data_IF_821589811105
#
_entry.id   IF_821589811105
#
_cell.length_a   1.000
_cell.length_b   1.000
_cell.length_c   1.000
_cell.angle_alpha   90.00
_cell.angle_beta   90.00
_cell.angle_gamma   90.00
#
_symmetry.space_group_name_H-M   'P 1'
#
loop_
_entity.id
_entity.type
_entity.pdbx_description
1 polymer ?
#
# COMPACT_ATOMS: atom_id res chain seq x y z
N UNK A 1 -25.57 0.46 -1.00
CA UNK A 1 -26.46 0.17 0.29
C UNK A 1 -26.61 1.66 1.15
N UNK A 2 -27.91 2.02 0.87
CA UNK A 2 -27.94 3.21 1.48
C UNK A 2 -27.89 3.26 2.73
N UNK A 3 -27.02 4.16 3.32
CA UNK A 3 -27.30 4.34 5.12
C UNK A 3 -28.69 5.24 4.92
N UNK A 4 -29.64 4.89 5.52
CA UNK A 4 -30.61 5.63 5.82
C UNK A 4 -30.28 6.10 7.53
N UNK A 5 -30.14 7.47 7.73
CA UNK A 5 -29.99 7.87 8.89
C UNK A 5 -31.24 7.86 9.60
N UNK A 6 -31.61 7.03 10.06
CA UNK A 6 -32.73 6.40 11.33
C UNK A 6 -32.39 6.66 12.65
N UNK A 7 -32.11 8.17 13.18
CA UNK A 7 -31.82 8.41 14.75
C UNK A 7 -33.09 8.00 15.78
N UNK A 8 -33.90 6.56 15.60
CA UNK A 8 -34.13 6.22 16.90
C UNK A 8 -34.60 5.02 17.18
N UNK A 9 -34.19 4.04 17.50
CA UNK A 9 -34.07 3.29 18.11
C UNK A 9 -32.51 2.31 18.90
N UNK A 10 -32.56 1.46 20.46
CA UNK A 10 -31.46 1.07 20.87
C UNK A 10 -30.96 -0.01 20.25
N UNK A 11 -31.38 -0.46 18.76
CA UNK A 11 -30.45 -1.46 18.16
C UNK A 11 -29.32 -0.45 17.26
N UNK A 12 -29.56 0.54 16.91
CA UNK A 12 -28.39 1.22 16.10
C UNK A 12 -27.10 1.07 16.69
N UNK A 13 -27.18 1.19 18.23
CA UNK A 13 -25.39 1.59 18.70
C UNK A 13 -24.93 0.12 18.62
N UNK A 14 -25.45 -0.85 18.16
CA UNK A 14 -24.90 -2.24 18.17
C UNK A 14 -24.33 -2.27 16.77
N UNK A 15 -24.95 -2.06 15.94
CA UNK A 15 -24.28 -1.69 14.53
C UNK A 15 -23.38 -0.78 14.32
N UNK A 16 -23.27 0.06 14.96
CA UNK A 16 -22.30 1.62 14.93
C UNK A 16 -21.18 0.46 15.28
N UNK A 17 -21.23 0.09 16.52
CA UNK A 17 -20.21 -0.65 17.00
C UNK A 17 -19.32 -1.78 16.25
N UNK A 18 -20.04 -2.53 15.17
CA UNK A 18 -19.96 -3.42 14.19
C UNK A 18 -18.75 -3.01 13.40
N UNK A 19 -19.14 -1.68 12.70
CA UNK A 19 -18.84 -1.30 11.97
C UNK A 19 -17.77 -0.13 11.98
N UNK A 20 -17.42 -0.01 13.22
CA UNK A 20 -16.46 0.80 13.67
C UNK A 20 -15.57 -0.16 14.24
N UNK A 21 -15.70 -1.45 14.78
CA UNK A 21 -14.73 -2.43 14.77
C UNK A 21 -13.80 -2.94 13.84
N UNK A 22 -14.90 -2.73 13.26
CA UNK A 22 -14.59 -4.14 11.18
C UNK A 22 -13.37 -2.75 11.14
N UNK A 23 -13.76 -1.30 10.91
CA UNK A 23 -12.78 -0.19 10.48
C UNK A 23 -11.62 -0.46 11.14
N UNK A 24 -11.68 -0.83 12.52
CA UNK A 24 -9.99 -0.42 13.11
C UNK A 24 -9.27 -2.27 13.02
N UNK A 25 -10.34 -3.46 12.70
CA UNK A 25 -9.64 -4.38 12.29
C UNK A 25 -8.44 -4.20 11.04
N UNK A 26 -9.42 -3.55 9.78
CA UNK A 26 -9.35 -3.22 8.11
C UNK A 26 -7.81 -2.31 8.54
N UNK A 27 -8.07 -1.32 9.83
CA UNK A 27 -6.38 -0.39 9.47
C UNK A 27 -5.68 -1.36 10.47
N UNK A 28 -5.71 -1.99 11.04
CA UNK A 28 -4.59 -2.73 11.64
C UNK A 28 -3.65 -4.18 10.65
N UNK A 29 -4.85 -4.13 10.07
CA UNK A 29 -4.15 -5.40 8.66
C UNK A 29 -3.78 -4.59 7.96
N UNK A 30 -3.87 -3.15 7.34
CA UNK A 30 -2.89 -2.47 6.75
C UNK A 30 -2.07 -2.20 7.11
N UNK A 31 -1.87 -2.01 8.27
CA UNK A 31 -0.11 -1.46 9.05
C UNK A 31 0.03 -2.60 8.90
N UNK A 32 -0.11 -3.97 8.92
CA UNK A 32 0.54 -5.24 9.30
C UNK A 32 1.26 -5.25 8.01
N UNK A 33 0.47 -4.75 6.85
CA UNK A 33 1.24 -5.82 5.58
C UNK A 33 1.90 -4.38 4.98
N UNK A 34 1.39 -3.24 5.28
CA UNK A 34 2.10 -2.12 4.53
C UNK A 34 3.72 -1.59 5.62
N UNK A 35 3.50 -2.61 6.64
CA UNK A 35 4.61 -2.34 7.88
C UNK A 35 5.69 -3.33 7.31
N UNK A 36 4.95 -4.72 7.05
CA UNK A 36 6.07 -5.54 6.48
C UNK A 36 6.83 -5.21 5.10
N UNK A 37 5.99 -4.71 4.27
CA UNK A 37 6.77 -3.94 3.14
C UNK A 37 7.58 -3.28 3.18
N UNK A 38 7.40 -1.85 3.87
CA UNK A 38 8.15 -1.35 4.33
C UNK A 38 9.57 -1.12 5.27
N UNK A 39 9.38 -2.64 6.06
CA UNK A 39 10.44 -2.78 7.01
C UNK A 39 11.32 -3.72 6.05
N UNK A 40 10.85 -4.45 5.06
CA UNK A 40 11.89 -4.96 3.89
C UNK A 40 12.67 -4.16 2.99
N UNK A 41 11.60 -3.10 2.81
CA UNK A 41 12.24 -2.21 2.15
C UNK A 41 13.63 -0.85 2.67
N UNK A 42 13.23 -0.61 4.26
CA UNK A 42 14.30 0.33 5.10
C UNK A 42 15.40 -0.98 5.43
N UNK A 43 15.58 -2.14 5.33
CA UNK A 43 16.08 -2.92 5.85
C UNK A 43 17.68 -3.08 4.73
N UNK A 44 17.21 -2.66 3.30
CA UNK A 44 17.68 -2.92 1.92
C UNK A 44 18.23 -1.08 1.79
N UNK A 45 18.34 -0.37 2.67
CA UNK A 45 19.27 0.88 2.69
C UNK A 45 17.94 1.81 1.88
N UNK A 46 16.73 1.70 1.55
CA UNK A 46 16.38 2.40 0.44
C UNK A 46 15.10 3.55 1.08
N UNK A 47 14.73 4.65 0.66
CA UNK A 47 15.16 6.51 0.57
C UNK A 47 13.88 6.32 1.36
N UNK A 48 12.62 5.17 1.28
CA UNK A 48 10.99 4.97 1.89
C UNK A 48 11.32 4.50 2.85
N UNK A 49 10.76 5.08 4.02
CA UNK A 49 10.64 4.49 5.34
C UNK A 49 9.49 3.44 5.50
N UNK A 50 9.54 2.22 6.44
CA UNK A 50 8.24 1.76 7.03
C UNK A 50 6.95 2.60 7.07
N UNK A 51 7.40 4.65 7.87
CA UNK A 51 6.17 5.07 8.11
C UNK A 51 5.74 5.40 7.00
N UNK A 52 6.00 5.99 5.77
CA UNK A 52 5.34 6.25 4.55
C UNK A 52 4.41 5.20 4.01
N UNK A 53 5.26 3.65 3.81
CA UNK A 53 4.34 2.83 3.53
C UNK A 53 2.49 2.42 4.40
N UNK A 54 3.05 2.91 5.60
CA UNK A 54 1.69 2.73 6.62
C UNK A 54 0.87 3.74 6.07
N UNK A 55 1.30 4.81 6.32
CA UNK A 55 0.71 6.27 5.47
C UNK A 55 -0.36 6.34 4.34
N UNK A 56 0.73 5.65 3.19
CA UNK A 56 0.37 5.25 1.89
C UNK A 56 -1.11 4.49 1.82
N UNK A 57 -0.43 3.17 2.84
CA UNK A 57 -1.84 2.19 2.88
C UNK A 57 -2.99 2.70 3.43
N UNK A 58 -3.42 3.22 4.62
CA UNK A 58 -4.03 3.38 5.59
C UNK A 58 -4.81 4.64 4.86
N UNK A 59 -4.06 6.01 4.03
CA UNK A 59 -4.84 7.18 3.47
C UNK A 59 -5.47 6.33 2.29
N UNK A 60 -5.19 5.17 1.41
CA UNK A 60 -5.52 4.36 0.50
C UNK A 60 -7.43 3.86 1.02
N UNK A 61 -7.42 3.18 2.39
CA UNK A 61 -7.83 2.25 2.96
C UNK A 61 -9.50 4.12 3.51
N UNK A 62 -8.72 4.73 3.75
CA UNK A 62 -9.62 5.40 4.41
C UNK A 62 -10.52 6.20 3.03
N UNK A 63 -9.37 6.71 1.79
CA UNK A 63 -10.41 7.31 0.73
C UNK A 63 -11.14 5.69 0.02
N UNK A 64 -10.97 4.86 0.34
CA UNK A 64 -12.12 3.70 -0.58
C UNK A 64 -13.00 3.35 0.14
N UNK A 65 -12.49 3.62 1.85
CA UNK A 65 -14.08 3.15 2.45
C UNK A 65 -15.16 4.36 2.69
N UNK A 66 -14.73 5.98 2.61
CA UNK A 66 -15.55 6.93 2.15
C UNK A 66 -16.10 7.15 0.67
N UNK A 67 -15.24 6.56 -0.22
CA UNK A 67 -15.32 6.18 -1.72
C UNK A 67 -16.99 5.37 -1.63
N UNK A 68 -17.23 4.07 -1.27
CA UNK A 68 -18.03 3.25 -0.99
C UNK A 68 -18.86 3.72 -0.04
N UNK A 69 -19.02 4.47 1.05
CA UNK A 69 -20.37 5.21 1.60
C UNK A 69 -21.15 6.15 0.90
N UNK A 70 -20.24 7.12 0.00
CA UNK A 70 -20.97 7.97 -0.72
C UNK A 70 -20.51 8.13 -2.45
N UNK A 71 -20.22 7.24 -2.57
CA UNK A 71 -19.65 7.09 -4.45
C UNK A 71 -20.94 6.40 -5.17
N UNK A 72 -21.42 6.24 -6.15
CA UNK A 72 -22.26 5.44 -6.92
C UNK A 72 -21.49 4.89 -7.44
N UNK A 73 -19.43 4.98 -7.86
CA UNK A 73 -19.42 4.06 -8.35
C UNK A 73 -17.75 4.09 -7.79
N UNK A 74 -17.73 3.16 -6.41
CA UNK A 74 -15.96 3.33 -6.23
C UNK A 74 -15.29 3.17 -6.83
N UNK A 75 -15.55 2.24 -8.32
CA UNK A 75 -14.08 1.84 -9.01
C UNK A 75 -12.63 2.95 -9.34
N UNK A 76 -14.02 4.59 -9.71
CA UNK A 76 -13.59 5.65 -9.87
C UNK A 76 -12.66 6.35 -9.25
N UNK A 77 -12.96 5.98 -8.10
CA UNK A 77 -11.99 6.60 -6.73
C UNK A 77 -11.17 6.22 -7.17
N UNK A 78 -10.92 4.76 -6.50
CA UNK A 78 -9.96 4.07 -6.41
C UNK A 78 -8.90 4.30 -7.48
N UNK A 79 -9.47 4.56 -8.62
CA UNK A 79 -8.96 4.84 -10.19
C UNK A 79 -7.90 5.80 -9.79
N UNK A 80 -8.81 7.13 -9.55
CA UNK A 80 -8.41 8.25 -9.35
C UNK A 80 -7.14 8.75 -7.88
N UNK A 81 -7.59 7.81 -7.07
CA UNK A 81 -6.07 7.54 -6.52
C UNK A 81 -4.78 6.96 -6.47
N UNK A 82 -5.39 5.66 -7.22
CA UNK A 82 -4.27 4.83 -7.75
C UNK A 82 -3.32 5.97 -8.73
N UNK A 83 -3.71 6.90 -9.15
CA UNK A 83 -3.10 7.64 -10.43
C UNK A 83 -2.55 8.82 -9.59
N UNK A 84 -2.69 9.58 -8.73
CA UNK A 84 -2.67 10.28 -7.62
C UNK A 84 -1.13 9.91 -6.82
N UNK A 85 -1.31 9.18 -6.20
CA UNK A 85 -0.30 8.20 -5.61
C UNK A 85 0.84 8.03 -6.81
N UNK A 86 0.34 7.01 -7.69
CA UNK A 86 1.17 7.30 -8.68
C UNK A 86 2.08 7.87 -9.41
N UNK A 87 1.62 9.30 -9.35
CA UNK A 87 2.77 10.51 -9.52
C UNK A 87 3.42 10.80 -8.35
N UNK A 88 3.08 10.73 -7.17
CA UNK A 88 4.20 10.63 -5.99
C UNK A 88 4.99 9.80 -6.06
N UNK A 89 4.63 8.49 -6.27
CA UNK A 89 5.88 7.55 -6.67
C UNK A 89 7.04 7.73 -7.10
N UNK A 90 6.96 8.69 -8.78
CA UNK A 90 7.78 8.77 -9.55
C UNK A 90 8.99 10.01 -9.30
N UNK A 91 8.53 10.30 -7.62
CA UNK A 91 9.14 11.85 -7.17
C UNK A 91 10.71 10.93 -6.19
N UNK A 92 10.19 9.46 -6.27
CA UNK A 92 11.27 8.37 -5.85
C UNK A 92 12.40 8.06 -6.28
N UNK A 93 11.99 8.12 -7.75
CA UNK A 93 12.86 7.58 -8.92
C UNK A 93 14.18 8.52 -9.02
N UNK A 94 14.83 8.54 -9.01
CA UNK A 94 16.42 8.69 -8.90
C UNK A 94 17.74 8.69 -10.24
N UNK A 95 17.94 9.53 -10.92
CA UNK A 95 19.49 9.16 -11.33
C UNK A 95 20.34 9.31 -10.56
N UNK A 96 21.21 8.48 -10.42
CA UNK A 96 22.89 8.34 -9.81
C UNK A 96 23.54 8.05 -9.97
N UNK A 97 24.74 9.12 -10.93
CA UNK A 97 25.69 8.58 -11.73
C UNK A 97 24.72 8.51 -13.24
N UNK A 98 25.29 6.94 -13.62
CA UNK A 98 24.49 6.34 -14.93
C UNK A 98 23.29 5.26 -15.04
N UNK A 99 23.10 5.48 -13.52
CA UNK A 99 22.46 4.36 -12.84
C UNK A 99 21.08 4.53 -12.57
N UNK A 100 19.52 4.04 -13.02
CA UNK A 100 18.25 4.48 -12.13
C UNK A 100 18.14 4.01 -11.46
N UNK A 101 17.99 4.27 -9.72
CA UNK A 101 17.46 3.82 -9.06
C UNK A 101 16.35 4.49 -8.08
N UNK A 102 15.73 3.40 -7.38
CA UNK A 102 14.34 3.78 -6.81
C UNK A 102 12.92 3.51 -6.96
N UNK A 103 13.27 2.75 -8.64
CA UNK A 103 11.90 1.82 -9.37
C UNK A 103 11.40 0.94 -8.57
N UNK A 104 11.74 -0.16 -8.32
CA UNK A 104 11.22 -1.11 -7.12
C UNK A 104 10.46 -0.63 -5.70
N UNK A 105 11.59 0.83 -5.44
CA UNK A 105 10.85 1.07 -3.94
C UNK A 105 9.32 1.93 -4.78
N UNK A 106 9.11 2.92 -5.88
CA UNK A 106 8.01 3.24 -6.40
C UNK A 106 6.82 2.50 -6.36
N UNK A 107 7.37 0.95 -7.21
CA UNK A 107 6.21 0.10 -7.47
C UNK A 107 5.69 -0.44 -5.94
N UNK A 108 6.22 -0.73 -5.26
CA UNK A 108 5.90 -1.23 -3.48
C UNK A 108 5.60 0.05 -3.08
N UNK A 109 5.80 1.14 -3.33
CA UNK A 109 4.89 2.28 -2.60
C UNK A 109 3.53 1.96 -3.22
N UNK A 110 3.10 2.03 -4.52
CA UNK A 110 2.16 1.93 -5.53
C UNK A 110 1.28 0.57 -4.69
N UNK A 111 1.99 -0.53 -4.64
CA UNK A 111 1.15 -1.77 -4.14
C UNK A 111 0.68 -1.38 -2.40
N UNK A 112 1.38 -0.66 -1.75
CA UNK A 112 1.32 -0.20 -0.35
C UNK A 112 -0.34 0.38 -0.80
N UNK A 113 -0.70 1.38 -1.60
CA UNK A 113 -1.91 1.95 -1.64
C UNK A 113 -3.19 0.54 -2.04
N UNK A 114 -2.61 -0.15 -2.87
CA UNK A 114 -3.48 -1.47 -3.84
C UNK A 114 -4.01 -1.62 -2.11
N UNK A 115 -3.02 -1.93 -1.22
CA UNK A 115 -3.68 -3.18 -0.46
C UNK A 115 -4.35 -2.23 0.50
N UNK A 116 -4.45 -1.19 0.78
CA UNK A 116 -5.38 -0.30 1.19
C UNK A 116 -6.91 -0.05 0.69
N UNK A 117 -6.48 -0.27 -0.72
CA UNK A 117 -7.98 -0.22 -1.36
C UNK A 117 -8.80 -1.59 -1.21
N UNK A 118 -7.72 -2.40 -1.26
CA UNK A 118 -8.91 -4.50 -1.42
C UNK A 118 -8.98 -4.49 -0.64
N UNK A 119 -8.41 -4.34 1.38
CA UNK A 119 -8.69 -4.59 2.27
C UNK A 119 -10.14 -3.07 2.80
N UNK A 120 -9.94 -1.88 1.91
CA UNK A 120 -11.43 -1.49 1.86
C UNK A 120 -12.33 -2.06 1.46
N UNK A 121 -12.24 -2.92 0.42
CA UNK A 121 -13.65 -3.74 -0.77
C UNK A 121 -13.68 -4.73 0.32
N UNK A 122 -13.12 -4.96 1.12
CA UNK A 122 -13.39 -6.35 1.61
C UNK A 122 -12.52 -7.42 1.41
N UNK A 123 -11.39 -7.70 0.34
CA UNK A 123 -10.83 -8.89 -0.82
C UNK A 123 -9.33 -8.84 0.04
N UNK A 124 -10.02 -9.46 1.35
CA UNK A 124 -9.13 -10.23 1.94
C UNK A 124 -8.02 -11.24 1.89
N UNK A 125 -8.79 -12.39 1.13
CA UNK A 125 -8.02 -13.41 0.61
C UNK A 125 -6.90 -13.31 -0.45
N UNK A 126 -7.85 -12.65 -1.32
CA UNK A 126 -6.81 -11.84 -2.36
C UNK A 126 -5.44 -10.94 -2.01
N UNK A 127 -5.63 -10.12 -1.11
CA UNK A 127 -4.53 -9.40 -0.39
C UNK A 127 -3.48 -9.83 -0.25
N UNK A 128 -3.80 -11.19 0.73
CA UNK A 128 -2.85 -12.13 1.75
C UNK A 128 -2.47 -12.85 0.54
N UNK A 129 -2.85 -13.62 -0.50
CA UNK A 129 -2.07 -14.06 -1.72
C UNK A 129 -1.26 -13.59 -2.24
N UNK A 130 -1.42 -12.08 -2.50
CA UNK A 130 -0.67 -11.06 -3.45
C UNK A 130 0.51 -10.92 -2.11
N UNK A 131 0.46 -10.52 -1.06
CA UNK A 131 1.21 -10.26 -0.34
C UNK A 131 2.38 -11.23 -0.11
N UNK A 132 1.48 -12.58 -0.03
CA UNK A 132 2.87 -13.74 0.28
C UNK A 132 3.36 -13.57 -1.19
N UNK A 133 3.36 -13.58 -1.92
CA UNK A 133 3.87 -13.64 -3.44
C UNK A 133 4.74 -12.63 -3.76
N UNK A 134 4.44 -11.34 -3.29
CA UNK A 134 4.80 -10.02 -3.58
C UNK A 134 6.19 -10.19 -2.08
N UNK A 135 6.19 -10.65 -1.20
CA UNK A 135 6.52 -10.74 0.02
C UNK A 135 8.23 -11.67 -0.68
N UNK A 136 7.55 -12.73 -1.12
CA UNK A 136 8.73 -13.91 -1.57
C UNK A 136 9.88 -13.30 -2.53
N UNK A 137 8.56 -12.45 -3.50
CA UNK A 137 9.58 -11.76 -5.12
C UNK A 137 10.79 -10.77 -4.16
N UNK A 138 10.32 -10.37 -3.02
CA UNK A 138 11.01 -9.17 -2.40
C UNK A 138 12.22 -9.69 -1.21
N UNK A 139 11.82 -11.09 -1.06
CA UNK A 139 13.03 -12.07 -0.25
C UNK A 139 14.02 -12.14 -1.42
N UNK A 140 15.09 -11.27 -2.49
CA UNK A 140 15.74 -11.33 -3.14
C UNK A 140 16.26 -13.13 -3.41
N UNK A 141 15.54 -13.69 -4.27
CA UNK A 141 16.16 -15.05 -4.92
C UNK A 141 17.46 -14.51 -6.15
N UNK A 142 17.36 -13.38 -6.57
CA UNK A 142 17.73 -13.01 -7.69
C UNK A 142 19.33 -11.37 -7.29
N UNK A 143 19.90 -11.72 -6.51
CA UNK A 143 20.70 -10.51 -6.49
C UNK A 143 21.42 -9.65 -8.03
N UNK A 144 20.30 -9.50 -8.20
CA UNK A 144 20.76 -8.41 -10.02
C UNK A 144 21.62 -7.22 -9.61
N UNK A 145 20.66 -6.70 -8.62
CA UNK A 145 21.31 -4.86 -7.93
C UNK A 145 23.35 -5.02 -7.76
N UNK A 146 23.55 -6.22 -6.63
CA UNK A 146 25.46 -6.48 -6.26
C UNK A 146 25.85 -6.39 -7.72
N UNK A 147 25.30 -7.37 -8.46
CA UNK A 147 26.07 -7.59 -10.01
C UNK A 147 26.79 -6.14 -10.50
N UNK A 148 25.89 -5.61 -10.79
CA UNK A 148 26.41 -4.17 -11.48
C UNK A 148 27.55 -3.18 -10.47
N UNK A 149 27.18 -3.25 -9.07
CA UNK A 149 28.15 -2.68 -8.25
C UNK A 149 29.28 -2.86 -8.38
N UNK A 150 29.80 -4.10 -8.73
CA UNK A 150 31.34 -4.90 -8.34
C UNK A 150 31.69 -5.01 -10.10
N UNK A 151 31.07 -4.86 -11.20
CA UNK A 151 31.36 -4.15 -12.57
C UNK A 151 32.31 -2.98 -12.60
N UNK A 152 31.51 -2.14 -12.00
CA UNK A 152 31.33 -0.56 -12.22
C UNK A 152 32.99 -0.36 -11.22
N UNK A 153 33.26 -1.02 -9.95
CA UNK A 153 34.00 -1.24 -9.37
C UNK A 153 35.72 -1.74 -9.83
N UNK A 154 35.64 -2.84 -10.62
CA UNK A 154 36.22 -3.50 -11.51
C UNK A 154 37.14 -2.89 -12.71
N UNK A 155 35.88 -1.90 -13.17
CA UNK A 155 36.73 -0.98 -14.17
C UNK A 155 37.01 0.44 -14.28
N UNK A 156 37.37 0.46 -12.87
CA UNK A 156 37.81 2.27 -12.53
C UNK A 156 39.54 1.57 -11.61
N UNK A 157 40.09 0.51 -11.38
CA UNK A 157 41.80 -0.22 -12.08
C UNK A 157 42.03 -0.59 -13.21
#
# INVERSE_FOLDING_TARGET
MTIQINILSGGENVLLFEEYFLYLIKMILVVFYCGLLGWNRQTTGMPVGVRTYVLVGNLALLIQTVGSMYGNDPTRISGQLLTGIGFACSAVIFKKNESIKGITTSVTMLLAACIGITIGVGLYFETTISMLLISFLLIDPFDIDHYNDNKTKNNKK
#
